data_IF_914816197360
#
_entry.id   IF_914816197360
#
_cell.length_a   1.000
_cell.length_b   1.000
_cell.length_c   1.000
_cell.angle_alpha   90.00
_cell.angle_beta   90.00
_cell.angle_gamma   90.00
#
_symmetry.space_group_name_H-M   'P 1'
#
loop_
_entity.id
_entity.type
_entity.pdbx_description
1 polymer ?
#
# COMPACT_ATOMS: atom_id res chain seq x y z
N UNK A 1 -17.39 -0.78 32.38
CA UNK A 1 -16.43 -1.34 30.92
C UNK A 1 -16.28 -0.33 30.02
N UNK A 2 -14.88 0.20 29.04
CA UNK A 2 -15.14 1.06 28.22
C UNK A 2 -16.01 0.29 26.89
N UNK A 3 -15.95 1.13 25.84
CA UNK A 3 -16.14 0.66 24.61
C UNK A 3 -15.41 -0.48 23.63
N UNK A 4 -14.19 -0.31 23.99
CA UNK A 4 -13.18 -1.22 23.64
C UNK A 4 -13.78 -2.90 23.92
N UNK A 5 -14.23 -2.99 25.26
CA UNK A 5 -14.56 -3.81 26.01
C UNK A 5 -15.71 -4.87 25.08
N UNK A 6 -17.01 -4.10 24.61
CA UNK A 6 -17.89 -4.32 23.96
C UNK A 6 -18.34 -4.55 22.54
N UNK A 7 -17.01 -4.23 21.94
CA UNK A 7 -17.04 -3.98 20.60
C UNK A 7 -15.46 -4.29 20.15
N UNK A 8 -14.84 -5.68 19.28
CA UNK A 8 -14.19 -5.81 18.39
C UNK A 8 -13.39 -4.87 18.01
N UNK A 9 -12.29 -4.32 18.41
CA UNK A 9 -11.73 -3.16 17.56
C UNK A 9 -10.92 -3.61 16.66
N UNK A 10 -10.63 -3.27 15.35
CA UNK A 10 -9.63 -2.67 14.33
C UNK A 10 -9.02 -1.91 13.64
N UNK A 11 -8.07 -1.83 13.65
CA UNK A 11 -7.31 -1.02 13.38
C UNK A 11 -7.50 -0.54 11.66
N UNK A 12 -7.77 0.70 11.10
CA UNK A 12 -7.85 0.78 9.36
C UNK A 12 -6.37 1.13 8.60
N UNK A 13 -5.75 0.60 8.17
CA UNK A 13 -4.97 0.71 7.24
C UNK A 13 -5.53 1.03 5.73
N UNK A 14 -4.99 1.94 4.83
CA UNK A 14 -4.62 2.03 3.44
C UNK A 14 -3.79 1.48 2.96
N UNK A 15 -3.65 0.58 1.69
CA UNK A 15 -2.40 0.62 0.77
C UNK A 15 -2.75 0.88 -1.08
N UNK A 16 -1.88 1.93 -1.43
CA UNK A 16 -2.03 2.58 -2.94
C UNK A 16 -1.24 1.90 -3.86
N UNK A 17 -2.20 0.76 -4.96
CA UNK A 17 -1.18 0.45 -5.84
C UNK A 17 -1.36 1.79 -7.15
N UNK A 18 -0.43 2.24 -7.09
CA UNK A 18 0.08 3.65 -7.97
C UNK A 18 0.30 2.62 -9.28
N UNK A 19 0.00 3.36 -10.90
CA UNK A 19 0.59 2.81 -11.78
C UNK A 19 0.32 4.48 -12.56
N UNK A 20 1.24 3.65 -13.14
CA UNK A 20 2.12 4.47 -14.54
C UNK A 20 2.09 4.34 -15.60
N UNK A 21 1.62 4.98 -16.85
CA UNK A 21 1.80 4.32 -18.29
C UNK A 21 2.83 4.53 -18.90
N UNK A 22 3.87 4.09 -19.49
CA UNK A 22 4.93 4.24 -20.40
C UNK A 22 4.15 3.83 -22.05
N UNK A 23 4.24 5.23 -22.50
CA UNK A 23 3.33 5.05 -23.89
C UNK A 23 4.58 4.71 -24.69
N UNK A 24 5.58 4.58 -24.44
CA UNK A 24 6.58 4.33 -25.82
C UNK A 24 6.75 3.06 -25.58
N UNK A 25 6.89 2.06 -24.27
CA UNK A 25 7.04 0.66 -24.22
C UNK A 25 5.95 0.49 -24.43
N UNK A 26 4.84 0.45 -24.16
CA UNK A 26 3.07 0.10 -23.91
C UNK A 26 3.02 -0.67 -22.51
N UNK A 27 3.92 -0.52 -21.81
CA UNK A 27 3.73 -0.90 -20.56
C UNK A 27 3.41 -0.23 -18.84
N UNK A 28 2.71 -0.56 -18.31
CA UNK A 28 2.40 -0.23 -16.96
C UNK A 28 3.72 -0.36 -15.94
N UNK A 29 4.05 0.66 -15.04
CA UNK A 29 4.99 0.76 -14.25
C UNK A 29 3.88 0.66 -12.49
N UNK A 30 4.82 0.52 -11.85
CA UNK A 30 4.20 0.13 -10.71
C UNK A 30 5.33 0.78 -9.25
N UNK A 31 4.35 1.67 -8.47
CA UNK A 31 5.51 2.14 -7.64
C UNK A 31 5.44 1.65 -6.16
N UNK A 32 6.72 0.87 -5.75
CA UNK A 32 7.26 0.83 -4.97
C UNK A 32 8.26 1.45 -3.62
N UNK A 33 8.14 0.79 -2.88
CA UNK A 33 8.67 1.35 -1.95
C UNK A 33 9.67 0.42 -0.98
N UNK A 34 11.15 0.51 -0.75
CA UNK A 34 12.13 -0.74 -0.18
C UNK A 34 11.80 0.24 1.80
N UNK A 35 11.10 -0.69 2.33
CA UNK A 35 11.28 -0.40 3.91
C UNK A 35 12.54 -0.24 4.16
N UNK A 36 12.82 0.58 5.09
CA UNK A 36 14.19 0.92 6.01
C UNK A 36 14.00 0.60 7.07
N UNK A 37 12.57 0.33 7.81
CA UNK A 37 12.18 -0.20 9.45
C UNK A 37 11.83 -1.48 9.62
N UNK A 38 11.74 -2.43 10.54
CA UNK A 38 11.18 -3.64 10.80
C UNK A 38 9.62 -3.32 11.04
N UNK A 39 8.60 -4.06 11.00
CA UNK A 39 8.97 -5.76 10.44
C UNK A 39 9.23 -5.12 8.52
N UNK A 40 9.32 -6.79 8.10
CA UNK A 40 9.91 -6.24 6.40
C UNK A 40 11.15 -5.20 6.29
N UNK A 41 11.94 -5.17 6.96
CA UNK A 41 13.09 -4.15 6.66
C UNK A 41 13.76 -5.19 5.10
N UNK A 42 14.25 -4.21 4.49
CA UNK A 42 14.47 -4.50 2.95
C UNK A 42 14.05 -4.98 2.60
N UNK A 43 12.65 -5.07 2.40
CA UNK A 43 11.66 -5.73 1.23
C UNK A 43 10.71 -4.48 0.92
N UNK A 44 10.26 -4.84 -0.31
CA UNK A 44 9.17 -3.88 -1.13
C UNK A 44 8.25 -4.00 -0.62
N UNK A 45 7.26 -2.47 -0.75
CA UNK A 45 5.88 -2.86 -0.15
C UNK A 45 5.25 -1.59 -1.34
N UNK A 46 3.80 -1.76 -0.72
CA UNK A 46 3.27 -0.53 -1.58
C UNK A 46 3.22 0.76 -0.49
N UNK A 47 2.77 2.03 -1.10
CA UNK A 47 2.12 3.01 0.19
C UNK A 47 1.12 2.74 0.77
N UNK A 48 1.56 2.79 2.06
CA UNK A 48 -0.13 2.32 2.87
C UNK A 48 0.80 3.01 4.42
N UNK A 49 -0.27 2.82 5.12
CA UNK A 49 -0.24 3.26 6.53
C UNK A 49 -1.81 3.40 7.21
N UNK A 50 -2.08 3.92 8.11
CA UNK A 50 -2.75 3.38 9.61
C UNK A 50 -3.52 4.83 9.02
N UNK A 51 -5.17 4.97 9.12
CA UNK A 51 -6.09 5.88 8.56
C UNK A 51 -6.01 6.44 10.18
N UNK A 52 -6.19 7.97 10.43
CA UNK A 52 -6.38 8.58 11.49
C UNK A 52 -7.97 8.65 12.01
N UNK A 53 -7.92 9.54 13.48
CA UNK A 53 -9.18 9.45 13.43
C UNK A 53 -10.29 10.25 12.89
N UNK A 54 -9.86 11.17 12.67
CA UNK A 54 -11.32 12.06 12.34
C UNK A 54 -11.10 12.69 10.44
N UNK A 55 -10.26 11.18 9.56
CA UNK A 55 -10.10 11.15 8.57
C UNK A 55 -10.88 10.59 7.80
N UNK A 56 -11.61 10.48 6.46
CA UNK A 56 -11.91 9.66 5.60
C UNK A 56 -10.84 8.07 4.75
N UNK A 57 -10.84 7.37 4.52
CA UNK A 57 -9.77 6.48 3.91
C UNK A 57 -9.36 7.07 2.72
N UNK A 58 -9.89 7.92 2.20
CA UNK A 58 -9.67 8.78 0.86
C UNK A 58 -8.61 9.68 1.26
N UNK A 59 -9.07 10.54 2.32
CA UNK A 59 -8.26 11.50 2.62
C UNK A 59 -6.82 10.87 3.48
N UNK A 60 -6.97 9.48 3.96
CA UNK A 60 -5.77 8.79 4.44
C UNK A 60 -4.85 8.78 3.56
N UNK A 61 -5.59 7.84 2.49
CA UNK A 61 -4.53 7.49 1.11
C UNK A 61 -3.67 8.59 0.14
N UNK A 62 -4.59 10.05 0.28
CA UNK A 62 -3.79 10.96 -0.61
C UNK A 62 -2.67 11.33 0.77
N UNK A 63 -3.22 11.46 1.99
CA UNK A 63 -1.90 12.36 2.84
C UNK A 63 -0.91 11.33 3.06
N UNK A 64 -1.26 9.77 3.23
CA UNK A 64 0.03 8.62 2.84
C UNK A 64 0.97 8.67 1.84
N UNK A 65 0.55 8.80 0.65
CA UNK A 65 0.42 8.47 -0.58
C UNK A 65 1.51 10.09 -0.68
N UNK A 66 1.33 11.11 -0.92
CA UNK A 66 2.00 12.22 -0.94
C UNK A 66 3.47 12.43 0.20
N UNK A 67 3.54 11.86 1.26
CA UNK A 67 4.03 11.99 2.86
C UNK A 67 5.22 11.06 2.20
N UNK A 68 4.64 9.64 1.74
CA UNK A 68 5.70 8.84 1.12
C UNK A 68 6.19 8.97 0.14
N UNK A 69 5.28 9.41 -1.51
CA UNK A 69 6.36 9.62 -1.87
C UNK A 69 6.55 11.13 -2.75
N UNK A 70 5.95 12.04 -2.22
CA UNK A 70 6.65 13.60 -2.86
C UNK A 70 5.56 13.68 -3.71
N UNK A 71 4.80 13.09 -4.11
CA UNK A 71 3.95 13.67 -5.55
C UNK A 71 2.31 13.36 -4.87
N UNK A 72 1.58 13.68 -6.01
CA UNK A 72 -0.03 13.69 -6.09
C UNK A 72 -0.32 12.65 -6.82
N UNK A 73 -1.76 11.46 -6.69
CA UNK A 73 -1.71 11.02 -7.24
C UNK A 73 -3.07 11.73 -8.74
N UNK A 74 -3.17 11.65 -9.78
CA UNK A 74 -4.65 12.29 -10.68
C UNK A 74 -5.55 11.30 -10.76
N UNK A 75 -5.36 10.53 -10.07
CA UNK A 75 -6.81 9.37 -9.84
C UNK A 75 -6.72 8.45 -8.68
N UNK A 76 -7.93 7.94 -8.12
CA UNK A 76 -7.64 7.29 -6.56
C UNK A 76 -8.95 6.41 -6.58
N UNK A 77 -9.00 5.07 -6.51
CA UNK A 77 -10.37 4.89 -6.16
C UNK A 77 -10.08 3.45 -5.19
N UNK A 78 -10.73 3.17 -4.46
CA UNK A 78 -10.80 1.72 -3.59
C UNK A 78 -11.17 0.95 -4.62
N UNK A 79 -10.45 -0.34 -4.40
CA UNK A 79 -11.35 -1.79 -4.77
C UNK A 79 -11.29 -2.64 -4.18
N UNK A 80 -10.78 -3.61 -3.05
CA UNK A 80 -11.03 -4.27 -1.93
C UNK A 80 -10.33 -3.88 -0.66
N UNK A 81 -11.22 -4.34 0.23
CA UNK A 81 -10.55 -4.44 1.27
C UNK A 81 -9.46 -6.41 1.85
N UNK A 82 -8.56 -5.96 2.43
CA UNK A 82 -7.87 -7.56 3.36
C UNK A 82 -7.93 -7.59 4.29
N UNK A 83 -8.66 -8.37 5.01
CA UNK A 83 -8.97 -8.36 6.52
C UNK A 83 -8.33 -9.88 6.90
N UNK A 84 -7.19 -10.68 6.46
CA UNK A 84 -6.74 -11.82 7.01
C UNK A 84 -6.10 -11.62 8.44
N UNK A 85 -6.68 -12.05 9.31
CA UNK A 85 -6.25 -12.30 10.63
C UNK A 85 -4.67 -12.18 10.62
N UNK A 86 -3.78 -12.73 9.77
CA UNK A 86 -2.06 -13.10 9.40
C UNK A 86 -1.54 -12.11 8.88
N UNK A 87 -2.08 -11.03 7.97
CA UNK A 87 -1.77 -10.40 7.24
C UNK A 87 -0.54 -9.38 7.94
N UNK A 88 -1.29 -8.71 8.79
CA UNK A 88 -0.14 -7.87 9.52
C UNK A 88 -0.01 -7.79 10.81
N UNK A 89 1.01 -8.41 11.85
CA UNK A 89 1.45 -8.67 13.06
C UNK A 89 1.83 -7.87 13.88
N UNK A 90 2.08 -6.32 13.32
CA UNK A 90 2.72 -5.80 13.96
C UNK A 90 2.28 -5.03 15.21
N UNK A 91 0.12 -5.29 15.51
CA UNK A 91 -0.08 -4.52 16.53
C UNK A 91 -0.60 -5.54 17.45
N UNK A 92 0.11 -5.48 18.69
CA UNK A 92 -0.59 -5.69 19.76
C UNK A 92 -1.25 -4.90 20.73
N UNK A 93 -2.72 -5.10 21.15
CA UNK A 93 -3.06 -3.77 21.66
C UNK A 93 -2.14 -4.32 23.23
N UNK A 94 -1.61 -2.87 23.58
CA UNK A 94 -1.04 -2.75 24.71
C UNK A 94 -1.68 -2.81 26.59
N UNK A 95 -3.04 -2.60 26.47
CA UNK A 95 -3.60 -2.65 27.51
C UNK A 95 -4.21 -4.35 27.36
N UNK A 96 -4.60 -5.08 26.33
CA UNK A 96 -5.00 -6.43 27.11
C UNK A 96 -4.07 -7.85 26.64
N UNK A 97 -2.80 -6.78 25.72
CA UNK A 97 -1.87 -8.48 25.57
C UNK A 97 -2.25 -8.64 23.96
N UNK A 98 -3.75 -8.52 23.50
CA UNK A 98 -3.89 -9.28 22.15
C UNK A 98 -3.92 -8.66 21.26
N UNK A 99 -4.16 -9.06 20.42
CA UNK A 99 -2.68 -8.34 18.93
C UNK A 99 -4.03 -8.20 18.03
N UNK A 100 -4.35 -6.72 17.82
CA UNK A 100 -5.29 -5.97 16.79
C UNK A 100 -5.34 -6.80 15.51
N UNK A 101 -6.58 -6.76 14.87
CA UNK A 101 -6.93 -6.61 13.69
C UNK A 101 -6.68 -5.96 12.63
N UNK A 102 -5.75 -5.65 11.52
CA UNK A 102 -5.51 -4.75 10.72
C UNK A 102 -6.38 -4.87 9.55
N UNK A 103 -7.05 -4.37 9.52
CA UNK A 103 -8.22 -4.67 8.02
C UNK A 103 -7.30 -3.37 7.09
N UNK A 104 -7.03 -3.95 5.36
CA UNK A 104 -6.50 -2.56 4.92
C UNK A 104 -7.26 -2.86 3.99
N UNK A 105 -7.66 -1.16 3.46
CA UNK A 105 -8.49 -0.58 1.96
C UNK A 105 -7.80 -0.48 0.88
N UNK A 106 -7.75 -1.02 0.22
CA UNK A 106 -6.69 -0.89 -1.46
C UNK A 106 -7.42 -0.45 -2.51
N UNK A 107 -6.48 1.13 -2.95
CA UNK A 107 -6.57 1.83 -3.51
C UNK A 107 -6.08 1.34 -4.79
N UNK A 108 -6.83 1.64 -6.00
CA UNK A 108 -5.51 1.89 -7.59
C UNK A 108 -5.37 3.52 -7.55
N UNK A 109 -4.26 4.00 -7.62
CA UNK A 109 -3.88 5.31 -8.06
C UNK A 109 -3.58 5.29 -9.78
N UNK A 110 -3.24 6.37 -10.43
CA UNK A 110 -3.02 6.65 -12.28
C UNK A 110 -2.16 7.91 -11.74
N UNK A 111 -0.82 7.41 -12.29
CA UNK A 111 -0.09 9.11 -12.24
C UNK A 111 0.34 9.22 -13.49
N UNK A 112 0.43 10.38 -13.62
CA UNK A 112 0.45 10.96 -15.48
C UNK A 112 1.88 12.14 -15.42
N UNK A 113 2.57 12.39 -14.52
CA UNK A 113 3.22 13.38 -14.66
C UNK A 113 4.65 12.71 -14.35
N UNK A 114 5.58 13.55 -14.75
CA UNK A 114 6.97 13.23 -14.43
C UNK A 114 8.11 14.01 -13.07
N UNK A 115 7.06 13.98 -12.32
CA UNK A 115 7.67 14.58 -10.83
C UNK A 115 8.83 14.00 -10.22
N UNK A 116 9.60 14.40 -9.60
CA UNK A 116 10.94 13.42 -8.83
C UNK A 116 10.04 12.75 -7.64
N UNK A 117 10.49 11.61 -7.51
CA UNK A 117 9.71 11.01 -6.40
C UNK A 117 10.96 11.39 -5.09
N UNK A 118 10.34 11.81 -4.23
CA UNK A 118 11.17 11.88 -2.54
C UNK A 118 10.53 10.94 -1.58
N UNK A 119 11.92 10.61 -0.98
CA UNK A 119 11.66 9.53 0.20
C UNK A 119 11.28 9.55 1.59
N UNK A 120 10.49 9.64 2.36
CA UNK A 120 10.66 9.48 3.53
C UNK A 120 11.35 8.70 4.44
N UNK A 121 11.22 9.09 6.06
CA UNK A 121 12.35 8.76 6.57
C UNK A 121 12.14 7.00 6.86
N UNK A 122 11.38 6.75 6.42
CA UNK A 122 10.86 5.04 6.44
C UNK A 122 11.17 3.84 5.61
N UNK A 123 11.62 4.33 4.18
CA UNK A 123 11.67 4.00 3.49
C UNK A 123 13.36 4.06 2.86
N UNK A 124 14.10 3.29 2.41
CA UNK A 124 15.47 3.25 2.16
C UNK A 124 15.82 3.35 0.27
N UNK A 125 14.67 3.39 -0.51
CA UNK A 125 14.21 3.51 -2.17
C UNK A 125 12.87 3.72 -2.30
N UNK A 126 13.00 4.28 -3.44
CA UNK A 126 11.36 4.45 -4.41
C UNK A 126 11.52 4.15 -5.52
N UNK A 127 11.48 3.43 -6.32
CA UNK A 127 11.17 2.81 -7.57
C UNK A 127 9.90 2.68 -8.42
N UNK A 128 9.52 3.11 -10.00
CA UNK A 128 8.83 2.60 -10.66
C UNK A 128 9.14 1.04 -11.24
N UNK A 129 8.43 -0.14 -11.14
CA UNK A 129 8.81 -1.18 -11.30
C UNK A 129 7.94 -1.80 -12.80
N UNK A 130 8.35 -2.01 -13.78
CA UNK A 130 7.75 -2.40 -15.00
C UNK A 130 6.62 -3.78 -14.80
N UNK A 131 5.61 -3.58 -14.74
CA UNK A 131 4.63 -4.54 -15.20
C UNK A 131 4.57 -5.11 -16.26
N UNK A 132 4.94 -6.18 -17.02
CA UNK A 132 4.61 -6.77 -18.35
C UNK A 132 3.54 -7.65 -18.60
N UNK A 133 2.80 -7.56 -19.20
CA UNK A 133 0.88 -8.41 -19.23
C UNK A 133 0.92 -9.62 -19.11
N UNK A 134 2.39 -10.37 -19.93
CA UNK A 134 2.70 -12.13 -19.38
C UNK A 134 3.33 -12.52 -18.35
N UNK A 135 3.88 -11.84 -17.98
CA UNK A 135 5.40 -12.43 -16.57
C UNK A 135 5.34 -11.03 -15.91
N UNK A 136 4.19 -11.22 -14.83
CA UNK A 136 4.04 -9.93 -13.75
C UNK A 136 5.11 -10.24 -12.63
N UNK A 137 5.54 -11.80 -12.41
CA UNK A 137 6.74 -11.93 -11.82
C UNK A 137 7.88 -11.80 -12.34
N UNK A 138 8.54 -11.79 -13.30
CA UNK A 138 9.57 -11.71 -13.48
C UNK A 138 9.80 -10.04 -13.07
N UNK A 139 9.13 -9.31 -12.94
CA UNK A 139 9.87 -7.69 -12.62
C UNK A 139 9.60 -7.18 -11.59
N UNK A 140 9.01 -7.77 -10.51
CA UNK A 140 8.19 -7.72 -9.39
C UNK A 140 9.06 -8.35 -8.52
N UNK A 141 9.34 -7.58 -7.41
CA UNK A 141 9.70 -8.76 -6.47
C UNK A 141 9.06 -9.91 -5.54
N UNK A 142 9.41 -11.14 -5.62
CA UNK A 142 8.47 -11.75 -5.25
C UNK A 142 8.01 -11.94 -3.51
N UNK A 143 9.38 -11.31 -3.02
CA UNK A 143 9.13 -10.93 -1.83
C UNK A 143 8.92 -10.36 -0.97
N UNK A 144 8.13 -9.37 -1.56
CA UNK A 144 7.28 -8.27 -0.97
C UNK A 144 6.89 -8.46 0.64
N UNK A 145 6.69 -7.22 1.58
CA UNK A 145 6.20 -7.18 2.43
C UNK A 145 4.59 -7.26 2.62
N UNK A 146 4.23 -8.01 4.10
CA UNK A 146 2.70 -8.26 4.50
C UNK A 146 2.20 -9.40 2.66
N UNK A 147 1.05 -9.10 2.78
CA UNK A 147 0.27 -9.60 1.51
C UNK A 147 0.14 -8.65 0.54
N UNK A 148 1.06 -7.71 0.30
CA UNK A 148 1.40 -6.32 -0.72
C UNK A 148 1.33 -6.98 -2.15
N UNK A 149 1.79 -8.46 -2.59
CA UNK A 149 1.82 -9.56 -3.33
C UNK A 149 0.88 -9.80 -4.30
N UNK A 150 -0.30 -9.84 -3.13
CA UNK A 150 -1.39 -10.72 -3.79
C UNK A 150 -2.36 -8.87 -3.86
N UNK A 151 -2.23 -7.96 -3.33
CA UNK A 151 -2.83 -6.71 -3.47
C UNK A 151 -2.25 -6.00 -4.71
N UNK A 152 -0.68 -6.14 -5.31
CA UNK A 152 -0.63 -5.95 -6.48
C UNK A 152 -1.47 -6.82 -7.68
N UNK A 153 -1.20 -7.92 -7.99
CA UNK A 153 -1.52 -9.08 -8.54
C UNK A 153 -2.96 -8.65 -9.19
N UNK A 154 -4.26 -8.05 -7.71
CA UNK A 154 -5.59 -8.18 -8.20
C UNK A 154 -5.44 -6.97 -8.82
N UNK A 155 -4.99 -5.96 -8.17
CA UNK A 155 -5.01 -4.56 -8.79
C UNK A 155 -4.50 -4.72 -10.40
N UNK A 156 -3.48 -5.47 -10.71
CA UNK A 156 -2.70 -5.42 -12.23
C UNK A 156 -3.88 -6.09 -13.00
N UNK A 157 -4.78 -7.03 -12.26
CA UNK A 157 -5.99 -7.94 -13.09
C UNK A 157 -7.05 -6.96 -13.24
N UNK A 158 -7.25 -6.21 -12.54
CA UNK A 158 -8.10 -5.46 -12.58
C UNK A 158 -7.91 -4.32 -14.09
N UNK A 159 -6.91 -3.75 -14.34
CA UNK A 159 -6.33 -3.17 -14.87
C UNK A 159 -6.46 -3.66 -16.47
N UNK A 160 -6.97 -4.53 -16.64
CA UNK A 160 -7.27 -4.92 -18.26
C UNK A 160 -7.34 -4.22 -19.18
N UNK A 161 -5.78 -4.03 -19.53
CA UNK A 161 -5.13 -2.88 -20.80
C UNK A 161 -5.27 -4.03 -21.92
#
# INVERSE_FOLDING_TARGET
MGASERFPVSLNAVNIVCFKIDWEERMLNVLLLKRSISPYKNKWSLPGGFVQGDETLEEAARRIFVEETGISPAYLSQFRSYSNTKRDKRVINQQSGQKARVVTTAFTAIYTSDEELQLDEESEDIRWFKIPRRYFSRYIPEDMAFDHHDILLEASNRLRI
#
